data_IF_695265387979
#
_entry.id   IF_695265387979
#
_cell.length_a   1.000
_cell.length_b   1.000
_cell.length_c   1.000
_cell.angle_alpha   90.00
_cell.angle_beta   90.00
_cell.angle_gamma   90.00
#
_symmetry.space_group_name_H-M   'P 1'
#
loop_
_entity.id
_entity.type
_entity.pdbx_description
1 polymer ?
#
# COMPACT_ATOMS: atom_id res chain seq x y z
N UNK A 1 -4.78 16.29 30.15
CA UNK A 1 -5.49 14.90 30.02
C UNK A 1 -4.22 13.87 29.91
N UNK A 2 -4.83 12.89 30.90
CA UNK A 2 -3.76 11.76 30.78
C UNK A 2 -4.33 10.54 30.06
N UNK A 3 -3.61 9.82 29.34
CA UNK A 3 -4.23 8.75 28.81
C UNK A 3 -3.15 7.82 29.47
N UNK A 4 -4.45 7.11 29.79
CA UNK A 4 -3.85 5.14 30.09
C UNK A 4 -4.65 4.37 29.02
N UNK A 5 -3.42 3.51 29.01
CA UNK A 5 -3.37 2.53 28.20
C UNK A 5 -3.66 1.05 29.03
N UNK A 6 -4.84 0.46 29.16
CA UNK A 6 -5.82 -0.50 29.69
C UNK A 6 -5.79 -1.54 28.45
N UNK A 7 -5.21 -2.77 29.18
CA UNK A 7 -5.84 -4.32 28.33
C UNK A 7 -7.08 -4.46 27.81
N UNK A 8 -7.44 -3.93 27.39
CA UNK A 8 -9.32 -3.20 26.78
C UNK A 8 -9.76 -4.51 25.91
N UNK A 9 -8.24 -5.44 25.58
CA UNK A 9 -8.69 -6.62 24.40
C UNK A 9 -8.21 -7.47 25.08
N UNK A 10 -9.05 -8.61 25.59
CA UNK A 10 -8.74 -10.05 25.79
C UNK A 10 -8.41 -10.73 24.64
N UNK A 11 -6.73 -10.12 24.15
CA UNK A 11 -6.42 -10.60 22.86
C UNK A 11 -5.87 -11.92 23.85
N UNK A 12 -5.96 -13.52 22.91
CA UNK A 12 -5.70 -15.12 23.44
C UNK A 12 -3.95 -14.24 23.24
N UNK A 13 -3.53 -14.98 24.53
CA UNK A 13 -1.81 -14.91 24.38
C UNK A 13 -1.56 -15.15 22.93
N UNK A 14 -0.69 -14.40 22.27
CA UNK A 14 0.26 -14.71 21.36
C UNK A 14 0.98 -15.84 21.16
N UNK A 15 0.22 -17.13 21.22
CA UNK A 15 1.06 -18.26 21.85
C UNK A 15 1.31 -18.72 19.72
N UNK A 16 2.19 -19.82 19.94
CA UNK A 16 2.75 -20.08 18.70
C UNK A 16 2.05 -19.76 17.74
N UNK A 17 1.81 -18.69 16.68
CA UNK A 17 1.31 -17.87 15.73
C UNK A 17 0.51 -19.06 14.57
N UNK A 18 -0.99 -18.91 15.06
CA UNK A 18 -2.04 -19.32 14.34
C UNK A 18 -2.13 -17.62 13.17
N UNK A 19 -2.17 -18.56 11.76
CA UNK A 19 -2.04 -17.83 10.66
C UNK A 19 -3.01 -16.94 10.43
N UNK A 20 -4.12 -16.74 10.88
CA UNK A 20 -5.36 -15.96 11.11
C UNK A 20 -5.00 -14.67 12.24
N UNK A 21 -4.51 -14.77 13.46
CA UNK A 21 -4.37 -13.94 14.34
C UNK A 21 -3.09 -12.67 13.76
N UNK A 22 -1.96 -13.05 12.63
CA UNK A 22 -2.08 -12.37 11.92
C UNK A 22 -2.75 -10.76 11.39
N UNK A 23 -3.65 -11.43 10.79
CA UNK A 23 -4.59 -10.67 10.58
C UNK A 23 -5.59 -9.79 11.46
N UNK A 24 -5.51 -9.46 13.03
CA UNK A 24 -6.02 -8.94 13.61
C UNK A 24 -5.69 -7.61 14.15
N UNK A 25 -5.09 -7.03 13.32
CA UNK A 25 -4.11 -5.97 13.41
C UNK A 25 -5.59 -4.72 12.92
N UNK A 26 -5.84 -3.94 14.34
CA UNK A 26 -6.43 -2.80 13.95
C UNK A 26 -5.92 -1.29 13.23
N UNK A 27 -4.81 -1.67 12.82
CA UNK A 27 -4.45 -0.44 11.94
C UNK A 27 -4.64 -1.21 10.40
N UNK A 28 -4.72 -2.75 10.47
CA UNK A 28 -3.86 -3.15 9.12
C UNK A 28 -3.27 -3.56 8.68
N UNK A 29 -3.23 -3.08 7.15
CA UNK A 29 -2.01 -4.01 6.52
C UNK A 29 -1.82 -3.63 5.18
N UNK A 30 -0.59 -4.22 4.37
CA UNK A 30 -0.32 -4.36 2.79
C UNK A 30 0.34 -5.56 2.77
N UNK A 31 0.39 -6.17 1.55
CA UNK A 31 1.22 -6.98 1.17
C UNK A 31 2.08 -6.70 -0.16
N UNK A 32 3.04 -7.29 -0.25
CA UNK A 32 3.83 -7.45 -1.59
C UNK A 32 4.57 -8.43 -1.93
N UNK A 33 4.28 -9.17 -3.35
CA UNK A 33 4.60 -9.85 -3.66
C UNK A 33 4.39 -11.69 -2.38
N UNK A 34 4.78 -12.28 -1.95
CA UNK A 34 4.57 -13.42 -0.49
C UNK A 34 4.78 -12.56 0.35
N UNK A 35 5.29 -11.25 0.58
CA UNK A 35 5.57 -10.56 2.44
C UNK A 35 4.74 -9.51 2.68
N UNK A 36 4.06 -9.30 3.94
CA UNK A 36 3.21 -8.54 4.37
C UNK A 36 3.50 -7.71 5.81
N UNK A 37 2.90 -6.90 5.69
CA UNK A 37 3.34 -5.85 7.34
C UNK A 37 1.36 -5.54 7.31
N UNK A 38 1.13 -6.22 8.95
CA UNK A 38 0.40 -6.42 10.01
C UNK A 38 0.19 -5.56 10.82
N UNK A 39 -0.30 -4.26 11.29
CA UNK A 39 0.10 -3.70 12.53
C UNK A 39 -0.92 -3.50 13.52
N UNK A 40 -0.38 -4.32 14.51
CA UNK A 40 -1.22 -4.49 15.95
C UNK A 40 -1.07 -3.69 17.02
N UNK A 41 -2.01 -3.19 18.32
CA UNK A 41 -1.75 -2.67 19.30
C UNK A 41 -1.28 -4.08 20.28
N UNK A 42 0.03 -3.35 21.27
CA UNK A 42 0.60 -4.39 21.93
C UNK A 42 -0.26 -4.47 23.37
N UNK A 43 -0.43 -5.16 24.11
CA UNK A 43 -1.23 -5.28 25.36
C UNK A 43 0.13 -5.31 26.07
N UNK A 44 -0.26 -4.28 27.31
CA UNK A 44 0.66 -3.83 28.43
C UNK A 44 1.52 -4.57 28.31
N UNK A 45 1.28 -5.57 28.97
CA UNK A 45 2.30 -6.82 28.86
C UNK A 45 3.28 -7.01 27.96
N UNK A 46 2.81 -6.96 26.31
CA UNK A 46 4.20 -7.41 25.47
C UNK A 46 4.92 -5.65 25.79
N UNK A 47 4.21 -4.51 25.77
CA UNK A 47 4.89 -3.22 25.84
C UNK A 47 5.78 -3.14 26.49
N UNK A 48 6.07 -3.67 28.03
CA UNK A 48 6.52 -3.43 29.09
C UNK A 48 7.79 -4.53 28.75
N UNK A 49 7.80 -5.98 28.17
CA UNK A 49 8.76 -6.65 27.68
C UNK A 49 9.67 -6.20 26.91
N UNK A 50 8.82 -5.95 25.50
CA UNK A 50 9.79 -5.69 24.11
C UNK A 50 10.78 -4.36 24.79
N UNK A 51 9.84 -3.19 25.09
CA UNK A 51 10.51 -1.97 25.64
C UNK A 51 11.36 -2.32 26.38
N UNK A 52 11.48 -3.13 27.65
CA UNK A 52 12.71 -3.29 28.51
C UNK A 52 14.11 -3.78 27.83
N UNK A 53 13.36 -5.44 26.99
CA UNK A 53 14.58 -6.12 25.90
C UNK A 53 15.24 -5.31 24.59
N UNK A 54 14.63 -4.08 24.80
CA UNK A 54 15.46 -3.40 23.61
C UNK A 54 16.06 -2.39 24.56
N UNK A 55 15.66 -1.83 25.50
CA UNK A 55 16.88 -1.10 26.73
C UNK A 55 18.23 -2.11 26.71
N UNK A 56 17.84 -3.71 27.02
CA UNK A 56 18.93 -4.38 27.41
C UNK A 56 19.96 -4.79 26.58
N UNK A 57 19.51 -4.58 25.40
CA UNK A 57 20.52 -4.93 24.26
C UNK A 57 21.75 -3.41 23.65
N UNK A 58 20.98 -2.77 24.33
CA UNK A 58 22.12 -1.38 23.98
C UNK A 58 21.96 -0.43 22.87
N UNK A 59 20.59 -1.18 22.15
CA UNK A 59 20.13 -0.26 20.55
C UNK A 59 19.36 0.97 20.80
N UNK A 60 19.10 1.19 21.80
CA UNK A 60 18.39 2.37 21.91
C UNK A 60 18.16 3.13 23.85
N UNK A 61 18.08 4.28 23.63
CA UNK A 61 17.47 4.99 24.71
C UNK A 61 16.52 4.37 25.68
N UNK A 62 16.54 4.44 26.88
CA UNK A 62 16.03 4.36 28.12
C UNK A 62 14.69 4.85 28.00
N UNK A 63 14.06 5.80 27.18
CA UNK A 63 12.84 6.91 27.03
C UNK A 63 11.90 6.22 26.34
N UNK A 64 12.14 5.14 25.28
CA UNK A 64 11.06 4.92 24.26
C UNK A 64 10.10 3.50 24.79
N UNK A 65 9.16 3.45 24.33
CA UNK A 65 7.90 2.73 24.81
C UNK A 65 7.70 2.25 24.02
N UNK A 66 7.62 0.31 23.21
CA UNK A 66 7.12 -0.03 21.60
C UNK A 66 5.49 -0.37 22.39
N UNK A 67 4.72 0.55 21.21
CA UNK A 67 3.23 0.49 21.79
C UNK A 67 2.32 0.30 20.74
N UNK A 68 2.54 -0.53 19.21
CA UNK A 68 2.52 -1.13 18.27
C UNK A 68 3.20 -1.88 17.65
N UNK A 69 3.43 -2.92 17.02
CA UNK A 69 4.19 -3.62 16.15
C UNK A 69 3.70 -4.59 14.81
N UNK A 70 4.04 -4.54 13.84
CA UNK A 70 3.93 -5.99 12.74
C UNK A 70 4.28 -7.13 13.12
N UNK A 71 3.64 -8.28 12.80
CA UNK A 71 3.79 -9.83 12.88
C UNK A 71 5.81 -9.78 12.65
N UNK A 72 6.11 -10.57 13.16
CA UNK A 72 7.50 -10.54 13.22
C UNK A 72 8.24 -9.33 13.38
N UNK A 73 7.92 -8.36 14.30
CA UNK A 73 8.53 -6.94 14.52
C UNK A 73 9.91 -6.17 13.32
N UNK A 74 9.06 -6.50 12.33
CA UNK A 74 9.62 -5.85 11.69
C UNK A 74 9.52 -4.53 11.23
N UNK A 75 8.31 -3.84 11.69
CA UNK A 75 8.29 -2.49 11.80
C UNK A 75 7.56 -2.08 13.52
N UNK A 76 8.04 -1.42 13.85
CA UNK A 76 6.89 -0.70 15.34
C UNK A 76 7.24 0.73 15.60
N UNK A 77 5.91 0.64 16.38
CA UNK A 77 5.50 2.19 16.68
C UNK A 77 6.00 2.19 18.33
N UNK A 78 6.81 3.18 18.35
CA UNK A 78 7.43 4.11 19.76
C UNK A 78 6.70 5.09 19.97
N UNK A 79 6.74 5.40 21.50
CA UNK A 79 6.62 6.78 21.79
C UNK A 79 7.84 7.24 23.10
N UNK A 80 7.84 8.25 22.75
CA UNK A 80 9.13 8.73 23.57
C UNK A 80 8.75 9.17 24.95
N UNK A 81 8.98 8.80 25.94
CA UNK A 81 8.36 8.94 27.27
C UNK A 81 8.50 10.62 27.82
N UNK A 82 9.76 11.28 27.36
CA UNK A 82 10.08 12.42 27.67
C UNK A 82 9.19 13.83 26.80
N UNK A 83 9.50 13.56 25.61
CA UNK A 83 8.53 14.86 25.09
C UNK A 83 7.12 14.07 23.92
N UNK A 84 6.90 12.25 24.31
CA UNK A 84 5.32 12.46 23.94
C UNK A 84 5.60 12.26 22.77
N UNK A 85 6.88 12.38 21.76
CA UNK A 85 6.83 12.22 19.76
C UNK A 85 6.41 10.39 19.57
N UNK A 86 5.96 10.62 18.83
CA UNK A 86 6.06 8.74 18.05
C UNK A 86 6.69 8.12 16.72
N UNK A 87 7.17 7.58 16.43
CA UNK A 87 7.88 6.98 15.33
C UNK A 87 7.80 5.93 15.50
N UNK A 88 7.58 5.89 13.70
CA UNK A 88 7.92 4.26 13.60
C UNK A 88 9.46 3.85 13.41
N UNK A 89 9.58 2.70 13.57
CA UNK A 89 10.96 2.31 13.66
C UNK A 89 11.04 0.73 13.27
N UNK A 90 12.45 0.82 12.13
CA UNK A 90 12.30 -0.35 11.26
C UNK A 90 14.40 -0.63 11.73
N UNK A 91 13.81 -1.35 12.04
CA UNK A 91 15.30 -2.16 12.69
C UNK A 91 16.22 -0.98 13.46
N UNK A 92 17.11 -0.92 12.72
CA UNK A 92 18.93 -0.18 13.10
C UNK A 92 18.44 1.28 12.24
N UNK A 93 17.44 1.57 11.00
CA UNK A 93 18.15 2.43 10.19
C UNK A 93 17.91 3.49 10.16
N UNK A 94 16.45 4.33 10.51
CA UNK A 94 15.77 5.43 10.33
C UNK A 94 14.55 5.37 10.93
N UNK A 95 14.44 6.49 11.74
CA UNK A 95 13.08 6.91 12.65
C UNK A 95 12.16 7.65 11.44
N UNK A 96 10.34 7.53 11.21
CA UNK A 96 10.06 7.88 11.11
C UNK A 96 8.73 8.73 11.70
N UNK A 97 8.49 10.24 11.84
CA UNK A 97 7.40 10.65 12.49
C UNK A 97 5.97 9.39 12.00
N UNK A 98 5.43 9.20 12.99
CA UNK A 98 4.02 8.14 13.10
C UNK A 98 2.86 8.79 13.71
N UNK A 99 2.75 10.58 13.81
CA UNK A 99 1.41 10.80 14.04
C UNK A 99 1.28 12.33 13.34
N UNK A 100 0.96 12.82 12.60
CA UNK A 100 0.42 14.46 12.13
C UNK A 100 0.90 15.36 13.31
N UNK A 101 1.58 16.33 13.32
CA UNK A 101 2.47 17.55 13.67
C UNK A 101 0.69 18.17 14.47
N UNK A 102 0.86 18.66 15.81
CA UNK A 102 0.23 19.78 16.37
C UNK A 102 0.11 19.80 17.85
N UNK A 103 -0.18 21.06 18.16
CA UNK A 103 -0.37 21.42 20.14
C UNK A 103 -0.97 20.81 20.22
N UNK A 104 -2.55 20.49 20.17
CA UNK A 104 -3.60 20.13 20.63
C UNK A 104 -3.93 19.32 21.65
N UNK A 105 -3.31 18.00 21.63
CA UNK A 105 -3.24 16.80 22.01
C UNK A 105 -1.73 16.06 21.57
N UNK A 106 -1.87 14.76 22.60
CA UNK A 106 -0.61 14.08 22.66
C UNK A 106 -0.30 13.41 20.98
N UNK A 107 0.63 12.77 21.14
CA UNK A 107 1.33 12.02 19.14
C UNK A 107 0.27 11.17 19.40
N UNK A 108 -0.28 9.78 20.48
CA UNK A 108 -0.81 9.19 20.36
C UNK A 108 -2.26 9.44 19.94
N UNK A 109 -3.10 10.73 20.35
CA UNK A 109 -4.30 10.69 20.29
C UNK A 109 -4.26 11.37 18.60
N UNK A 110 -3.52 12.16 18.25
CA UNK A 110 -3.33 12.23 16.74
C UNK A 110 -3.17 11.52 15.41
N UNK A 111 -2.56 10.12 16.35
CA UNK A 111 -2.76 9.21 15.41
C UNK A 111 -3.33 8.37 15.25
N UNK A 112 -4.28 7.93 17.02
CA UNK A 112 -5.64 7.31 16.55
C UNK A 112 -6.58 8.35 15.77
N UNK A 113 -6.78 9.24 16.02
CA UNK A 113 -7.76 10.06 15.61
C UNK A 113 -7.22 10.02 14.27
N UNK A 114 -6.30 10.20 13.66
CA UNK A 114 -6.10 10.34 12.24
C UNK A 114 -6.52 8.84 11.71
N UNK A 115 -5.95 8.13 12.01
CA UNK A 115 -6.38 6.92 11.56
C UNK A 115 -7.67 6.36 11.03
N UNK A 116 -8.48 6.69 12.17
CA UNK A 116 -10.40 6.76 12.30
C UNK A 116 -10.59 7.71 11.68
N UNK A 117 -10.72 8.56 11.35
CA UNK A 117 -10.77 10.10 10.26
C UNK A 117 -10.31 9.05 8.86
N UNK A 118 -9.25 8.92 8.75
CA UNK A 118 -8.86 7.67 7.16
C UNK A 118 -9.78 6.91 7.24
N UNK A 119 -10.41 5.81 8.22
CA UNK A 119 -11.05 5.00 7.63
C UNK A 119 -12.79 5.44 7.88
N UNK A 120 -12.97 6.77 8.09
CA UNK A 120 -14.39 6.95 8.25
C UNK A 120 -14.13 7.70 6.81
N UNK A 121 -13.40 8.35 6.27
CA UNK A 121 -13.24 8.94 4.96
C UNK A 121 -13.59 8.08 3.61
N UNK A 122 -13.33 7.03 3.93
CA UNK A 122 -13.14 5.90 3.25
C UNK A 122 -11.62 6.13 2.72
N UNK A 123 -10.67 6.25 2.91
CA UNK A 123 -8.90 6.33 2.43
C UNK A 123 -8.67 4.94 2.49
N UNK A 124 -9.05 4.24 3.44
CA UNK A 124 -8.45 2.35 3.59
C UNK A 124 -9.92 1.63 3.67
N UNK A 125 -9.80 0.60 2.74
CA UNK A 125 -11.07 -0.01 2.51
C UNK A 125 -11.01 -1.42 3.18
N UNK A 126 -11.66 -2.19 3.67
CA UNK A 126 -11.27 -3.38 3.96
C UNK A 126 -11.66 -4.55 2.62
N UNK A 127 -10.08 -5.05 3.01
CA UNK A 127 -9.97 -5.75 1.46
C UNK A 127 -8.99 -7.33 1.67
N UNK A 128 -8.83 -8.41 1.30
CA UNK A 128 -8.05 -9.10 1.23
C UNK A 128 -6.60 -8.23 1.22
N UNK A 129 -5.92 -8.68 2.02
CA UNK A 129 -4.06 -8.11 2.31
C UNK A 129 -3.36 -9.36 0.92
N UNK A 130 -3.98 -10.09 0.85
CA UNK A 130 -3.23 -11.10 -0.62
C UNK A 130 -4.44 -10.82 -1.60
N UNK A 131 -4.73 -9.95 -2.81
CA UNK A 131 -5.63 -10.06 -3.28
C UNK A 131 -5.51 -11.21 -4.35
N UNK A 132 -4.73 -12.12 -4.57
CA UNK A 132 -4.65 -13.29 -5.26
C UNK A 132 -4.58 -14.46 -4.68
N UNK A 133 -4.31 -14.77 -3.27
CA UNK A 133 -4.85 -15.69 -2.64
C UNK A 133 -5.90 -15.39 -0.79
N UNK A 134 -6.39 -16.65 -1.42
CA UNK A 134 -7.01 -16.19 0.35
C UNK A 134 -7.09 -15.79 1.44
N UNK A 135 -7.27 -14.44 1.92
CA UNK A 135 -7.09 -14.13 3.04
C UNK A 135 -8.18 -13.05 3.50
N UNK A 136 -8.61 -13.03 5.13
CA UNK A 136 -9.44 -12.06 5.13
C UNK A 136 -9.50 -10.69 5.19
N UNK A 137 -11.21 -10.15 4.90
CA UNK A 137 -11.06 -9.10 4.85
C UNK A 137 -10.21 -8.36 6.33
N UNK A 138 -9.52 -7.10 5.69
CA UNK A 138 -9.00 -6.20 6.93
C UNK A 138 -8.52 -4.97 6.66
N UNK A 139 -8.63 -3.89 7.06
CA UNK A 139 -7.95 -2.49 6.40
C UNK A 139 -7.00 -2.73 6.28
N UNK A 140 -6.96 -2.45 4.42
CA UNK A 140 -5.92 -2.40 3.62
C UNK A 140 -5.02 -1.24 3.56
N UNK A 141 -3.96 -0.79 3.50
CA UNK A 141 -3.27 0.32 3.65
C UNK A 141 -3.09 0.77 2.54
N UNK A 142 -3.56 0.10 1.52
CA UNK A 142 -3.74 0.84 0.23
C UNK A 142 -4.36 2.02 -0.31
N UNK A 143 -4.48 3.47 -0.39
CA UNK A 143 -5.48 4.12 -0.66
C UNK A 143 -6.70 3.81 -1.63
N UNK A 144 -7.77 3.88 -1.58
CA UNK A 144 -8.65 3.63 -2.30
C UNK A 144 -9.11 5.10 -3.47
N UNK A 145 -9.22 5.92 -2.26
CA UNK A 145 -10.00 6.82 -2.84
C UNK A 145 -8.72 7.83 -3.15
N UNK A 146 -8.80 8.95 -4.30
CA UNK A 146 -8.05 9.92 -4.88
C UNK A 146 -8.06 10.99 -3.96
N UNK A 147 -7.17 11.24 -2.99
CA UNK A 147 -6.71 12.91 -2.23
C UNK A 147 -6.64 14.12 -3.34
N UNK A 148 -6.84 14.16 -4.30
CA UNK A 148 -6.58 15.23 -5.17
C UNK A 148 -5.44 14.53 -6.29
N UNK A 149 -5.33 15.51 -7.98
CA UNK A 149 -4.85 14.91 -9.05
C UNK A 149 -3.58 14.68 -8.94
N UNK A 150 -2.70 14.73 -7.89
CA UNK A 150 -1.72 14.58 -7.47
C UNK A 150 -1.50 13.55 -6.10
N UNK A 151 -2.69 12.81 -5.74
CA UNK A 151 -2.61 11.72 -4.26
C UNK A 151 -2.38 10.47 -4.78
N UNK A 152 -1.72 9.64 -3.65
CA UNK A 152 -1.30 8.23 -3.80
C UNK A 152 -2.33 7.26 -4.34
N UNK A 153 -3.78 7.38 -5.21
CA UNK A 153 -4.99 6.58 -5.72
C UNK A 153 -4.95 7.54 -6.55
N UNK A 154 -5.11 6.83 -7.60
CA UNK A 154 -5.88 7.36 -8.92
C UNK A 154 -6.71 6.27 -10.07
N UNK A 155 -7.20 7.00 -10.80
CA UNK A 155 -7.99 5.88 -11.84
C UNK A 155 -8.08 6.47 -13.51
N UNK A 156 -7.71 5.71 -14.46
CA UNK A 156 -7.94 5.94 -15.86
C UNK A 156 -8.79 4.84 -16.16
N UNK A 157 -9.73 5.91 -17.31
CA UNK A 157 -10.25 4.77 -17.98
C UNK A 157 -10.19 5.24 -19.57
N UNK A 158 -9.73 3.49 -20.35
CA UNK A 158 -9.27 3.32 -21.93
C UNK A 158 -10.41 2.83 -22.60
N UNK A 159 -11.21 3.48 -23.06
CA UNK A 159 -12.03 2.39 -23.99
C UNK A 159 -12.69 1.28 -23.10
N UNK A 160 -13.46 1.54 -22.12
CA UNK A 160 -14.15 0.47 -21.02
C UNK A 160 -13.28 -0.05 -20.39
N UNK A 161 -12.05 -0.21 -20.36
CA UNK A 161 -10.96 -0.89 -19.24
C UNK A 161 -10.51 0.13 -18.37
N UNK A 162 -10.89 -0.15 -16.69
CA UNK A 162 -10.88 1.06 -15.68
C UNK A 162 -9.45 0.36 -14.94
N UNK A 163 -8.74 0.85 -14.91
CA UNK A 163 -7.42 0.52 -14.06
C UNK A 163 -7.23 1.92 -12.78
N UNK A 164 -7.42 1.19 -11.60
CA UNK A 164 -7.15 2.09 -10.27
C UNK A 164 -5.62 1.65 -10.31
N UNK A 165 -5.15 2.79 -9.65
CA UNK A 165 -3.45 2.66 -9.10
C UNK A 165 -3.71 3.27 -7.79
N UNK A 166 -3.03 2.48 -6.61
CA UNK A 166 -3.16 2.90 -5.06
C UNK A 166 -1.14 2.83 -5.06
N UNK A 167 -0.57 3.91 -4.32
CA UNK A 167 1.31 3.29 -4.02
C UNK A 167 1.06 3.71 -2.55
N UNK A 168 1.58 3.29 -1.90
CA UNK A 168 2.43 2.96 -0.23
C UNK A 168 4.08 3.44 -0.45
N UNK A 169 4.69 4.27 0.37
CA UNK A 169 5.66 4.44 0.91
C UNK A 169 6.25 2.94 2.07
N UNK A 170 7.36 2.26 1.90
CA UNK A 170 7.95 0.88 2.50
C UNK A 170 9.06 1.05 3.35
N UNK A 171 9.25 2.10 4.39
CA UNK A 171 10.23 2.65 4.92
C UNK A 171 11.34 0.87 5.44
N UNK A 172 10.95 0.26 5.75
CA UNK A 172 10.91 -0.84 6.37
C UNK A 172 11.71 -1.86 4.95
N UNK A 173 11.94 -1.37 3.89
CA UNK A 173 12.18 -2.03 2.73
C UNK A 173 13.51 -1.27 2.20
N UNK A 174 13.92 0.04 2.69
CA UNK A 174 14.31 1.02 2.13
C UNK A 174 16.13 0.59 2.26
N UNK A 175 16.43 0.86 1.88
CA UNK A 175 18.09 0.68 2.35
C UNK A 175 18.58 1.32 3.27
N UNK A 176 19.71 1.01 4.33
CA UNK A 176 19.84 2.11 5.25
C UNK A 176 21.71 3.02 4.60
N UNK A 177 21.36 3.82 4.74
CA UNK A 177 22.43 5.23 4.15
C UNK A 177 23.97 4.30 5.23
N UNK A 178 23.84 4.13 6.46
CA UNK A 178 24.62 3.05 6.60
C UNK A 178 25.77 2.28 6.43
N UNK A 179 24.88 1.28 5.88
CA UNK A 179 25.44 0.36 4.90
C UNK A 179 26.17 0.18 3.66
N UNK A 180 27.23 1.23 3.59
CA UNK A 180 28.27 1.05 2.69
C UNK A 180 28.71 -0.05 1.26
N UNK A 181 28.42 -0.55 1.52
CA UNK A 181 28.20 -2.09 0.90
C UNK A 181 27.40 -2.08 -0.34
N UNK A 182 25.91 -1.15 -0.10
CA UNK A 182 24.92 -0.62 -1.07
C UNK A 182 25.07 -0.10 -1.73
N UNK A 183 26.14 0.94 -1.70
CA UNK A 183 26.19 2.07 -2.58
C UNK A 183 25.11 3.06 -2.76
N UNK A 184 23.86 2.94 -2.32
CA UNK A 184 23.00 4.02 -2.67
C UNK A 184 21.74 3.59 -2.35
N UNK A 185 21.69 5.19 -1.58
CA UNK A 185 20.01 5.58 -0.74
C UNK A 185 18.89 4.71 -1.75
N UNK A 186 18.44 3.75 -1.38
CA UNK A 186 16.98 3.32 -2.34
C UNK A 186 15.90 3.38 -1.46
N UNK A 187 14.91 3.98 -1.90
CA UNK A 187 13.75 4.35 -1.61
C UNK A 187 12.70 3.13 -2.22
N UNK A 188 12.03 2.67 -1.15
CA UNK A 188 11.03 1.22 -1.48
C UNK A 188 9.72 1.53 -1.56
N UNK A 189 8.71 1.84 -2.81
CA UNK A 189 7.72 1.88 -2.95
C UNK A 189 6.97 0.59 -3.30
N UNK A 190 5.73 0.78 -2.27
CA UNK A 190 4.88 -0.70 -2.86
C UNK A 190 3.56 0.20 -4.28
N UNK A 191 2.71 -0.84 -4.79
CA UNK A 191 2.23 -0.13 -5.51
C UNK A 191 0.75 -1.44 -5.15
N UNK A 192 0.00 -0.89 -6.03
CA UNK A 192 -1.63 -1.98 -5.77
C UNK A 192 -2.17 -1.89 -7.09
N UNK A 193 -2.42 -2.39 -7.79
CA UNK A 193 -3.34 -1.78 -9.54
C UNK A 193 -4.48 -3.16 -9.33
N UNK A 194 -5.52 -2.15 -9.63
CA UNK A 194 -6.83 -2.93 -9.95
C UNK A 194 -7.22 -2.66 -11.11
N UNK A 195 -7.44 -4.08 -12.05
CA UNK A 195 -8.44 -3.63 -12.81
C UNK A 195 -9.65 -4.49 -13.30
N UNK A 196 -10.22 -3.19 -13.51
CA UNK A 196 -12.05 -4.01 -14.08
C UNK A 196 -12.32 -3.35 -15.67
N UNK A 197 -13.68 -4.32 -16.17
CA UNK A 197 -13.82 -3.70 -17.10
C UNK A 197 -15.30 -3.35 -16.83
N UNK A 198 -15.48 -2.31 -17.58
CA UNK A 198 -17.14 -1.70 -17.15
C UNK A 198 -18.28 -2.64 -17.66
N UNK A 199 -19.36 -2.04 -17.43
CA UNK A 199 -20.76 -2.50 -17.36
C UNK A 199 -21.14 -2.43 -19.11
N UNK A 200 -21.44 -3.37 -20.17
CA UNK A 200 -21.78 -2.45 -21.11
C UNK A 200 -22.59 -1.23 -20.85
N UNK A 201 -23.99 -0.99 -19.89
CA UNK A 201 -23.84 0.21 -20.04
C UNK A 201 -23.25 1.40 -19.45
N UNK A 202 -22.30 1.43 -18.98
CA UNK A 202 -21.23 2.24 -18.37
C UNK A 202 -20.59 2.57 -19.71
N UNK A 203 -20.49 1.37 -20.60
CA UNK A 203 -19.85 2.15 -21.77
C UNK A 203 -20.25 2.22 -22.27
N UNK A 204 -21.71 2.59 -22.78
CA UNK A 204 -22.35 2.87 -23.70
C UNK A 204 -23.03 4.33 -23.27
N UNK A 205 -22.80 4.46 -22.04
CA UNK A 205 -22.72 5.96 -21.66
C UNK A 205 -21.62 6.98 -21.40
N UNK A 206 -20.61 6.08 -21.21
CA UNK A 206 -19.17 6.86 -21.48
C UNK A 206 -18.74 7.18 -23.22
N UNK A 207 -19.28 6.60 -23.93
CA UNK A 207 -19.32 6.95 -25.79
C UNK A 207 -19.63 8.00 -26.39
N UNK A 208 -18.87 8.61 -26.26
CA UNK A 208 -19.06 10.05 -27.02
C UNK A 208 -19.31 10.36 -28.63
N UNK A 209 -20.08 9.35 -28.94
CA UNK A 209 -21.15 9.31 -30.31
C UNK A 209 -19.51 9.69 -30.96
N UNK A 210 -18.62 9.23 -31.32
CA UNK A 210 -17.38 9.19 -32.30
C UNK A 210 -17.15 7.97 -32.98
N UNK A 211 -17.09 8.61 -34.34
CA UNK A 211 -17.19 7.78 -35.89
C UNK A 211 -17.31 5.74 -35.73
N UNK A 212 -18.80 5.97 -35.82
CA UNK A 212 -18.82 4.29 -36.02
C UNK A 212 -20.34 3.87 -35.01
N UNK A 213 -20.86 2.43 -34.48
CA UNK A 213 -22.01 1.78 -34.43
C UNK A 213 -20.87 1.69 -32.86
N UNK A 214 -21.71 1.66 -31.54
CA UNK A 214 -20.82 1.50 -30.36
C UNK A 214 -20.96 0.20 -30.26
N UNK A 215 -19.80 -0.44 -29.52
CA UNK A 215 -19.47 -1.67 -29.90
C UNK A 215 -18.67 -2.30 -28.70
N UNK A 216 -19.78 -2.66 -27.36
CA UNK A 216 -19.02 -2.66 -25.99
C UNK A 216 -18.02 -4.07 -25.97
N UNK A 217 -17.22 -3.95 -25.45
CA UNK A 217 -16.19 -4.77 -24.79
C UNK A 217 -16.87 -6.15 -23.86
N UNK A 218 -16.86 -6.87 -23.74
CA UNK A 218 -17.78 -7.88 -23.38
C UNK A 218 -16.35 -8.82 -22.12
N UNK A 219 -15.53 -8.88 -23.08
CA UNK A 219 -14.28 -9.10 -22.66
C UNK A 219 -12.71 -9.04 -22.89
N UNK A 220 -12.48 -8.92 -21.93
CA UNK A 220 -10.52 -8.56 -23.00
C UNK A 220 -9.38 -9.23 -21.66
N UNK A 221 -8.41 -9.66 -22.33
CA UNK A 221 -7.42 -10.63 -21.44
C UNK A 221 -6.09 -9.55 -21.51
N UNK A 222 -5.49 -9.20 -20.87
CA UNK A 222 -3.86 -8.49 -20.03
C UNK A 222 -3.10 -9.72 -21.11
N UNK A 223 -2.45 -8.85 -21.87
CA UNK A 223 -0.89 -9.49 -22.89
C UNK A 223 0.66 -8.87 -22.00
N UNK A 224 0.42 -7.37 -21.82
CA UNK A 224 1.59 -6.99 -21.55
C UNK A 224 1.69 -5.87 -21.16
N UNK A 225 2.31 -5.41 -20.07
CA UNK A 225 2.61 -4.15 -19.31
C UNK A 225 3.85 -2.97 -19.77
N UNK A 226 3.46 -2.00 -19.48
CA UNK A 226 4.42 -0.93 -19.45
C UNK A 226 4.60 -0.10 -18.68
N UNK A 227 5.75 0.05 -17.91
CA UNK A 227 5.78 1.01 -16.61
C UNK A 227 7.17 2.16 -16.85
N UNK A 228 6.80 3.35 -16.65
CA UNK A 228 7.94 4.75 -17.06
C UNK A 228 7.54 4.68 -15.53
N UNK A 229 9.13 4.94 -14.44
CA UNK A 229 9.26 5.52 -13.52
C UNK A 229 10.24 6.71 -13.69
N UNK A 230 9.61 7.82 -12.67
CA UNK A 230 10.47 9.12 -13.43
C UNK A 230 10.99 9.66 -12.03
N UNK A 231 12.09 9.30 -11.49
CA UNK A 231 12.44 9.79 -10.16
C UNK A 231 12.51 11.38 -10.49
N UNK A 232 12.88 12.03 -9.29
CA UNK A 232 12.85 13.52 -9.60
C UNK A 232 14.41 13.62 -9.91
N UNK A 233 14.76 14.56 -10.48
CA UNK A 233 16.02 14.37 -10.98
C UNK A 233 16.63 13.48 -11.46
N UNK A 234 16.87 12.57 -11.88
CA UNK A 234 17.26 11.13 -12.21
C UNK A 234 16.38 10.70 -13.90
N UNK A 235 17.23 9.51 -14.53
CA UNK A 235 16.50 9.58 -15.71
C UNK A 235 15.63 8.33 -15.60
N UNK A 236 14.18 8.40 -16.44
CA UNK A 236 13.80 7.65 -16.70
C UNK A 236 13.50 5.98 -16.57
N UNK A 237 13.21 5.08 -15.60
CA UNK A 237 13.32 4.23 -15.73
C UNK A 237 12.26 3.34 -16.00
N UNK A 238 12.44 2.24 -17.22
CA UNK A 238 11.30 1.84 -18.05
C UNK A 238 11.42 0.43 -17.73
N UNK A 239 10.38 -0.20 -17.45
CA UNK A 239 9.98 -1.61 -17.14
C UNK A 239 9.04 -2.12 -18.09
N UNK A 240 9.16 -2.87 -18.90
CA UNK A 240 8.01 -3.53 -20.09
C UNK A 240 8.04 -5.35 -19.94
N UNK A 241 7.23 -5.69 -20.00
CA UNK A 241 7.25 -7.53 -20.37
C UNK A 241 5.41 -7.90 -19.95
N UNK A 242 5.98 -9.18 -20.31
CA UNK A 242 4.32 -9.88 -20.35
C UNK A 242 3.65 -9.20 -19.14
N UNK A 243 1.99 -9.88 -19.38
CA UNK A 243 1.24 -9.79 -18.24
C UNK A 243 1.99 -9.27 -16.48
N UNK A 244 1.32 -9.40 -15.53
CA UNK A 244 1.45 -8.79 -14.57
C UNK A 244 1.86 -9.86 -13.34
N UNK A 245 2.50 -9.73 -12.45
CA UNK A 245 3.05 -10.82 -11.38
C UNK A 245 3.11 -12.39 -11.96
N UNK A 246 3.48 -12.58 -13.16
CA UNK A 246 3.16 -13.99 -13.83
C UNK A 246 1.93 -14.16 -14.48
N UNK A 247 0.49 -13.79 -14.35
CA UNK A 247 -0.44 -14.14 -14.50
C UNK A 247 -0.83 -13.35 -16.04
N UNK A 248 -1.72 -13.28 -16.42
CA UNK A 248 -2.70 -12.93 -17.82
C UNK A 248 -4.16 -12.41 -17.82
N UNK A 249 -4.48 -11.92 -16.49
CA UNK A 249 -6.11 -11.62 -15.81
C UNK A 249 -7.00 -11.49 -17.51
N UNK A 250 -8.19 -12.25 -17.36
CA UNK A 250 -9.11 -11.77 -18.30
C UNK A 250 -10.35 -11.15 -17.33
N UNK A 251 -11.08 -10.42 -18.00
CA UNK A 251 -12.19 -9.61 -17.30
C UNK A 251 -12.96 -9.65 -18.19
N UNK A 252 -14.04 -9.48 -17.52
CA UNK A 252 -15.39 -9.38 -18.16
C UNK A 252 -16.07 -8.26 -18.01
N UNK A 253 -17.10 -7.81 -18.91
CA UNK A 253 -18.35 -6.80 -18.73
C UNK A 253 -18.69 -6.75 -17.41
N UNK A 254 -18.65 -5.33 -16.39
CA UNK A 254 -19.19 -5.17 -15.33
C UNK A 254 -18.75 -7.12 -14.19
N UNK A 255 -18.10 -7.37 -14.56
CA UNK A 255 -17.30 -8.67 -13.89
C UNK A 255 -16.44 -8.05 -12.50
N UNK A 256 -15.78 -8.89 -11.70
CA UNK A 256 -15.36 -8.27 -10.58
C UNK A 256 -14.06 -8.06 -11.05
N UNK A 257 -13.41 -7.19 -10.39
CA UNK A 257 -11.91 -6.73 -10.47
C UNK A 257 -11.07 -7.50 -10.08
N UNK A 258 -9.78 -7.39 -10.81
CA UNK A 258 -8.69 -8.23 -10.27
C UNK A 258 -7.89 -7.33 -10.07
N UNK A 259 -6.90 -7.64 -8.44
CA UNK A 259 -6.23 -6.65 -8.07
C UNK A 259 -4.47 -7.39 -7.83
N UNK A 260 -3.91 -6.90 -8.09
CA UNK A 260 -2.27 -7.09 -7.67
C UNK A 260 -1.46 -6.05 -7.17
N UNK A 261 -0.13 -6.56 -6.24
CA UNK A 261 0.34 -6.10 -5.73
C UNK A 261 1.52 -6.08 -6.40
N UNK A 262 2.48 -4.84 -6.13
CA UNK A 262 4.04 -5.32 -6.59
C UNK A 262 4.73 -3.56 -6.07
N UNK A 263 6.22 -4.01 -5.67
CA UNK A 263 7.35 -2.44 -5.51
C UNK A 263 7.87 -2.33 -7.00
N UNK A 264 8.60 -1.37 -6.30
CA UNK A 264 9.53 -0.84 -6.74
C UNK A 264 10.56 -0.07 -5.74
N UNK A 265 11.81 0.15 -6.56
CA UNK A 265 12.87 1.18 -5.90
C UNK A 265 13.37 1.79 -6.99
N UNK A 266 13.55 3.10 -5.63
CA UNK A 266 13.38 4.26 -6.41
C UNK A 266 15.03 4.69 -6.21
N UNK A 267 15.72 6.06 -6.57
CA UNK A 267 17.25 6.43 -6.44
C UNK A 267 16.51 7.75 -5.69
N UNK A 268 15.48 8.36 -5.59
CA UNK A 268 15.65 9.83 -5.09
C UNK A 268 14.24 9.37 -3.78
N UNK A 269 13.75 10.37 -2.92
CA UNK A 269 12.39 10.30 -1.86
C UNK A 269 10.85 10.57 -2.64
N UNK A 270 11.47 11.24 -3.60
CA UNK A 270 10.32 11.89 -4.54
C UNK A 270 10.53 11.06 -6.14
N UNK A 271 8.86 11.09 -7.24
CA UNK A 271 8.84 10.90 -8.31
C UNK A 271 7.61 10.92 -8.93
N UNK A 272 7.55 10.24 -9.89
CA UNK A 272 6.28 9.96 -10.43
C UNK A 272 6.15 8.16 -10.97
N UNK A 273 4.62 7.81 -10.78
CA UNK A 273 4.73 6.39 -11.67
C UNK A 273 3.40 6.33 -12.67
N UNK A 274 3.76 6.17 -14.19
CA UNK A 274 3.01 5.78 -15.07
C UNK A 274 3.09 4.72 -15.85
N UNK A 275 2.23 4.23 -16.92
CA UNK A 275 2.16 3.15 -17.81
C UNK A 275 1.04 3.12 -18.57
N UNK A 276 0.97 2.15 -19.23
CA UNK A 276 0.24 1.27 -20.21
C UNK A 276 -0.09 -0.44 -20.01
N UNK A 277 -1.20 -0.69 -19.93
CA UNK A 277 -1.42 -2.22 -20.23
C UNK A 277 -1.93 -2.81 -21.07
N UNK A 278 -1.65 -3.31 -21.97
CA UNK A 278 -1.51 -4.04 -23.18
C UNK A 278 -2.99 -4.86 -23.32
N UNK A 279 -4.25 -4.59 -23.56
CA UNK A 279 -5.25 -5.54 -23.94
C UNK A 279 -5.78 -6.32 -25.25
N UNK A 280 -5.94 -7.78 -25.20
CA UNK A 280 -6.67 -7.93 -26.45
C UNK A 280 -8.29 -8.33 -26.16
N UNK A 281 -9.36 -7.78 -26.78
CA UNK A 281 -10.78 -8.38 -26.44
C UNK A 281 -10.66 -9.80 -27.09
N UNK A 282 -11.63 -10.54 -26.16
CA UNK A 282 -11.67 -11.77 -26.18
C UNK A 282 -10.74 -12.74 -25.37
N UNK A 283 -10.29 -13.69 -26.09
CA UNK A 283 -8.80 -14.18 -25.55
C UNK A 283 -7.60 -13.75 -26.53
N UNK A 284 -6.41 -13.92 -25.78
CA UNK A 284 -5.10 -13.42 -26.19
C UNK A 284 -4.52 -14.19 -27.42
N UNK A 285 -4.82 -15.52 -27.96
CA UNK A 285 -4.68 -16.18 -28.63
C UNK A 285 -5.84 -16.07 -30.09
N UNK A 286 -6.88 -15.52 -29.87
CA UNK A 286 -7.48 -15.25 -31.10
C UNK A 286 -6.96 -13.72 -31.91
N UNK A 287 -7.09 -14.59 -32.82
CA UNK A 287 -6.53 -13.66 -34.19
C UNK A 287 -7.78 -12.64 -34.71
N UNK A 288 -6.72 -11.46 -35.01
CA UNK A 288 -7.76 -10.34 -35.59
C UNK A 288 -8.56 -9.40 -34.20
N UNK A 289 -8.24 -10.00 -33.22
CA UNK A 289 -9.20 -9.01 -32.04
C UNK A 289 -8.55 -7.31 -31.84
N UNK A 290 -9.40 -6.61 -31.20
CA UNK A 290 -8.77 -5.67 -31.31
C UNK A 290 -8.07 -5.57 -30.10
N UNK A 291 -6.76 -4.75 -30.43
CA UNK A 291 -5.58 -4.33 -29.04
C UNK A 291 -6.08 -2.83 -28.80
N UNK A 292 -6.11 -2.86 -27.67
CA UNK A 292 -6.55 -1.85 -26.41
C UNK A 292 -5.35 -1.73 -25.13
N UNK A 293 -4.60 -0.20 -25.72
CA UNK A 293 -3.66 -0.17 -24.71
C UNK A 293 -4.44 0.89 -23.63
N UNK A 294 -4.24 -0.05 -22.68
CA UNK A 294 -4.88 0.83 -21.35
C UNK A 294 -4.13 1.46 -21.05
N UNK A 295 -4.27 2.90 -20.39
CA UNK A 295 -3.68 4.08 -19.62
C UNK A 295 -3.86 3.34 -18.45
N UNK A 296 -2.63 3.51 -17.69
CA UNK A 296 -2.63 3.36 -16.01
C UNK A 296 -2.10 5.06 -15.87
N UNK A 297 -3.30 5.21 -14.65
CA UNK A 297 -3.09 6.75 -14.33
C UNK A 297 -1.79 7.38 -13.90
N UNK A 298 -1.44 8.26 -13.54
CA UNK A 298 0.08 8.65 -12.93
C UNK A 298 -0.27 8.94 -11.62
N UNK A 299 0.80 8.25 -10.52
CA UNK A 299 0.48 8.28 -9.57
C UNK A 299 2.45 9.09 -9.01
N UNK A 300 1.81 9.55 -7.36
CA UNK A 300 2.88 10.38 -7.29
C UNK A 300 3.81 9.58 -6.04
N UNK A 301 5.14 8.99 -5.99
CA UNK A 301 6.05 8.54 -5.17
C UNK A 301 5.95 9.49 -4.55
N UNK A 302 5.87 10.13 -3.03
CA UNK A 302 6.36 10.66 -1.98
C UNK A 302 6.25 9.85 -0.73
N UNK A 303 7.89 10.09 0.28
CA UNK A 303 7.58 9.88 1.39
C UNK A 303 6.33 10.86 1.86
N UNK A 304 5.49 10.25 3.03
CA UNK A 304 4.73 10.59 3.93
C UNK A 304 4.99 11.39 4.74
N UNK A 305 4.43 12.16 5.64
CA UNK A 305 4.85 13.11 6.60
C UNK A 305 4.87 12.62 7.61
N UNK A 306 3.75 11.31 7.50
CA UNK A 306 4.01 10.10 8.60
C UNK A 306 3.58 9.22 8.80
N UNK A 307 3.62 7.74 9.25
CA UNK A 307 3.89 6.65 8.50
C UNK A 307 2.90 5.54 9.97
N UNK A 308 1.51 4.54 9.51
CA UNK A 308 1.51 3.95 9.97
C UNK A 308 2.01 2.40 10.08
#
# INVERSE_FOLDING_TARGET
MILRVHDGQFLRPRGRWQSLDAFCGIFGGYSLYDDYVTMGLLSLGEILALSSSCNSQGGRDSSSLIFACSQGSVKQICIDKVNGAMASILGQAVDFPAAPEGAACCAVQRWFCEYARRLRDGVYAASPIFPLKRSPSTPCLYPVRSSGPHGPAQVAVTQGIRVHASVLFLPEYCSNPQDEARGTEAYTFAYQITFSLLSEEEQAAAWDGSLGTFQPLLAVQLVNRTWHFLPTDHDPILASGPGVVGLFPQLSAGGPSLTYNSCTQMPCPTGRMTGSFGFKEGDAEAQGTRFIEAACPTVHLSIPEYIY
#
